data_IF_198664216740
#
_entry.id   IF_198664216740
#
_cell.length_a   1.000
_cell.length_b   1.000
_cell.length_c   1.000
_cell.angle_alpha   90.00
_cell.angle_beta   90.00
_cell.angle_gamma   90.00
#
_symmetry.space_group_name_H-M   'P 1'
#
loop_
_entity.id
_entity.type
_entity.pdbx_description
1 polymer ?
#
# COMPACT_ATOMS: atom_id res chain seq x y z
N UNK A 1 -54.84 -70.05 50.16
CA UNK A 1 -54.40 -69.32 50.89
C UNK A 1 -53.66 -68.14 50.66
N UNK A 2 -53.66 -67.10 50.61
CA UNK A 2 -53.48 -65.78 50.49
C UNK A 2 -52.28 -65.68 49.57
N UNK A 3 -51.72 -64.22 49.42
CA UNK A 3 -52.81 -63.01 48.61
C UNK A 3 -51.52 -62.56 48.44
N UNK A 4 -53.03 -61.34 47.16
CA UNK A 4 -52.19 -60.52 46.07
C UNK A 4 -51.16 -59.56 46.39
N UNK A 5 -50.66 -58.55 45.74
CA UNK A 5 -50.26 -57.32 45.37
C UNK A 5 -49.87 -56.67 44.33
N UNK A 6 -50.01 -56.41 43.50
CA UNK A 6 -49.61 -55.27 42.46
C UNK A 6 -48.53 -54.10 42.68
N UNK A 7 -47.69 -54.11 42.19
CA UNK A 7 -46.90 -52.63 42.21
C UNK A 7 -47.04 -52.94 40.59
N UNK A 8 -47.14 -51.98 39.55
CA UNK A 8 -46.66 -51.50 38.08
C UNK A 8 -45.36 -49.91 38.26
N UNK A 9 -44.37 -50.72 37.78
CA UNK A 9 -43.46 -49.36 37.98
C UNK A 9 -43.42 -48.99 36.60
N UNK A 10 -43.95 -48.36 35.72
CA UNK A 10 -43.65 -47.52 34.47
C UNK A 10 -42.64 -46.78 34.75
N UNK A 11 -41.16 -47.22 33.87
CA UNK A 11 -40.50 -46.82 33.85
C UNK A 11 -39.99 -45.48 32.87
N UNK A 12 -40.65 -44.45 32.92
CA UNK A 12 -40.59 -43.40 31.96
C UNK A 12 -38.80 -43.33 31.75
N UNK A 13 -38.51 -43.63 31.04
CA UNK A 13 -37.27 -43.25 30.37
C UNK A 13 -37.24 -42.35 29.58
N UNK A 14 -36.89 -40.85 30.02
CA UNK A 14 -36.55 -40.29 29.19
C UNK A 14 -35.04 -40.13 27.92
N UNK A 15 -35.69 -40.22 27.35
CA UNK A 15 -34.26 -39.99 26.40
C UNK A 15 -34.10 -38.11 25.97
N UNK A 16 -33.43 -38.31 27.03
CA UNK A 16 -32.13 -36.99 26.53
C UNK A 16 -31.80 -37.08 25.03
N UNK A 17 -32.27 -36.62 24.38
CA UNK A 17 -31.86 -35.76 23.19
C UNK A 17 -30.67 -35.17 23.08
N UNK A 18 -29.45 -36.37 23.47
CA UNK A 18 -28.22 -35.36 23.31
C UNK A 18 -28.24 -35.32 21.60
N UNK A 19 -28.44 -34.00 21.85
CA UNK A 19 -28.21 -32.95 20.48
C UNK A 19 -26.96 -32.93 20.18
N UNK A 20 -26.13 -34.15 19.40
CA UNK A 20 -24.41 -33.87 18.89
C UNK A 20 -24.99 -32.79 18.14
N UNK A 21 -24.35 -31.61 18.20
CA UNK A 21 -23.75 -30.50 17.67
C UNK A 21 -23.10 -31.36 16.39
N UNK A 22 -23.64 -31.56 15.06
CA UNK A 22 -22.46 -31.81 14.24
C UNK A 22 -21.43 -30.82 13.81
N UNK A 23 -20.59 -30.70 14.60
CA UNK A 23 -19.27 -29.83 14.44
C UNK A 23 -18.96 -29.98 12.51
N UNK A 24 -19.55 -29.02 11.54
CA UNK A 24 -18.69 -29.40 10.47
C UNK A 24 -17.48 -28.62 10.42
N UNK A 25 -16.67 -29.45 10.99
CA UNK A 25 -15.17 -29.15 10.94
C UNK A 25 -14.80 -28.67 9.19
N UNK A 26 -14.55 -27.17 8.81
CA UNK A 26 -14.40 -26.83 7.65
C UNK A 26 -12.94 -27.07 7.43
N UNK A 27 -12.71 -27.17 5.55
CA UNK A 27 -11.60 -27.35 5.69
C UNK A 27 -10.79 -26.28 6.13
N UNK A 28 -9.27 -26.04 6.59
CA UNK A 28 -8.64 -24.67 6.06
C UNK A 28 -7.82 -24.48 5.01
N UNK A 29 -8.15 -23.59 3.92
CA UNK A 29 -7.23 -23.41 2.87
C UNK A 29 -5.73 -23.22 2.58
N UNK A 30 -5.13 -23.78 1.41
CA UNK A 30 -3.99 -23.34 1.85
C UNK A 30 -3.18 -21.83 2.38
N UNK A 31 -1.95 -21.50 2.44
CA UNK A 31 -1.81 -20.20 2.52
C UNK A 31 -1.71 -19.66 1.04
N UNK A 32 -1.48 -18.58 0.66
CA UNK A 32 -1.15 -17.85 -0.32
C UNK A 32 0.23 -17.74 -0.77
N UNK A 33 0.82 -17.97 -2.12
CA UNK A 33 1.97 -18.35 -2.54
C UNK A 33 2.44 -16.55 -3.24
N UNK A 34 3.98 -15.59 -3.02
CA UNK A 34 3.98 -14.99 -3.59
C UNK A 34 5.04 -15.59 -4.57
N UNK A 35 5.21 -15.14 -5.57
CA UNK A 35 6.09 -14.82 -6.53
C UNK A 35 6.36 -14.06 -7.32
N UNK A 36 7.79 -13.31 -7.50
CA UNK A 36 8.36 -14.11 -6.81
C UNK A 36 8.59 -14.28 -5.14
N UNK A 37 9.24 -14.59 -4.47
CA UNK A 37 9.44 -14.72 -3.15
C UNK A 37 9.86 -13.26 -2.63
N UNK A 38 10.02 -12.89 -1.35
CA UNK A 38 10.42 -11.82 -0.35
C UNK A 38 11.91 -11.54 -1.27
N UNK A 39 12.66 -10.20 -1.55
CA UNK A 39 13.87 -9.95 -1.93
C UNK A 39 13.94 -8.88 -2.23
N UNK A 40 15.00 -7.98 -2.93
CA UNK A 40 15.19 -6.64 -3.38
C UNK A 40 15.09 -7.26 -5.16
N UNK A 41 14.39 -6.37 -5.56
CA UNK A 41 14.05 -6.31 -7.31
C UNK A 41 13.88 -5.00 -7.87
N UNK A 42 13.89 -4.81 -8.89
CA UNK A 42 13.88 -3.64 -9.81
C UNK A 42 12.88 -3.12 -10.16
N UNK A 43 12.69 -1.81 -9.37
CA UNK A 43 11.35 -1.06 -9.99
C UNK A 43 11.29 -1.36 -11.41
N UNK A 44 9.67 -1.72 -11.50
CA UNK A 44 8.61 -2.18 -12.39
C UNK A 44 8.95 -3.48 -12.55
N UNK A 45 9.23 -4.76 -11.58
CA UNK A 45 9.26 -5.83 -11.11
C UNK A 45 7.78 -6.10 -10.63
N UNK A 46 6.84 -6.93 -11.31
CA UNK A 46 5.60 -7.59 -10.91
C UNK A 46 5.70 -8.94 -9.77
N UNK A 47 4.45 -8.41 -9.02
CA UNK A 47 4.61 -9.57 -7.96
C UNK A 47 2.71 -10.52 -7.83
N UNK A 48 3.15 -11.92 -8.10
CA UNK A 48 1.87 -12.46 -8.28
C UNK A 48 1.50 -12.97 -7.06
N UNK A 49 0.27 -13.20 -6.30
CA UNK A 49 -0.15 -14.12 -5.02
C UNK A 49 -1.18 -14.78 -5.68
N UNK A 50 -0.66 -16.12 -5.43
CA UNK A 50 -1.64 -17.23 -6.03
C UNK A 50 -2.12 -17.95 -5.02
N UNK A 51 -3.14 -18.90 -4.66
CA UNK A 51 -3.81 -19.81 -3.95
C UNK A 51 -4.24 -20.90 -4.61
N UNK A 52 -3.75 -22.11 -4.09
CA UNK A 52 -3.84 -23.84 -4.93
C UNK A 52 -5.06 -23.58 -5.46
N UNK A 53 -5.99 -23.45 -4.35
CA UNK A 53 -7.35 -23.88 -4.50
C UNK A 53 -8.19 -22.84 -5.04
N UNK A 54 -8.64 -23.55 -6.26
CA UNK A 54 -9.55 -22.86 -7.46
C UNK A 54 -10.78 -22.24 -6.40
N UNK A 55 -11.02 -21.48 -7.31
CA UNK A 55 -12.20 -20.30 -6.73
C UNK A 55 -12.12 -19.62 -5.41
N UNK A 56 -10.84 -19.73 -4.60
CA UNK A 56 -10.60 -18.79 -3.21
C UNK A 56 -10.66 -17.21 -4.18
N UNK A 57 -10.93 -16.67 -3.04
CA UNK A 57 -10.66 -15.18 -3.29
C UNK A 57 -9.18 -15.12 -2.32
N UNK A 58 -8.28 -14.07 -2.75
CA UNK A 58 -7.33 -13.56 -1.88
C UNK A 58 -7.63 -12.14 -1.83
N UNK A 59 -7.32 -11.62 -0.51
CA UNK A 59 -7.05 -10.24 0.18
C UNK A 59 -5.74 -9.69 0.69
N UNK A 60 -5.49 -8.59 0.39
CA UNK A 60 -4.02 -8.19 1.03
C UNK A 60 -4.04 -6.80 1.30
N UNK A 61 -3.12 -6.92 2.44
CA UNK A 61 -2.78 -5.41 3.04
C UNK A 61 -1.29 -5.26 2.83
N UNK A 62 -0.79 -3.65 2.74
CA UNK A 62 0.41 -3.37 2.71
C UNK A 62 0.55 -2.82 4.39
N UNK A 63 0.29 -2.58 5.02
CA UNK A 63 0.12 -1.43 6.16
C UNK A 63 0.53 -2.93 7.37
N UNK A 64 0.61 -3.74 6.89
CA UNK A 64 0.92 -4.64 8.13
C UNK A 64 -0.37 -5.22 8.82
N UNK A 65 -1.24 -4.53 9.07
CA UNK A 65 -2.07 -5.58 9.31
C UNK A 65 -2.23 -6.77 9.02
N UNK A 66 -3.49 -8.02 9.67
CA UNK A 66 -3.82 -9.12 8.71
C UNK A 66 -4.80 -9.25 7.70
N UNK A 67 -4.57 -9.54 6.61
CA UNK A 67 -6.08 -9.19 5.75
C UNK A 67 -7.60 -9.64 5.99
N UNK A 68 -8.60 -8.89 5.96
CA UNK A 68 -9.88 -9.48 5.98
C UNK A 68 -10.98 -9.54 5.19
N UNK A 69 -11.96 -9.78 4.72
CA UNK A 69 -12.67 -10.00 3.15
C UNK A 69 -13.05 -8.43 2.98
N UNK A 70 -12.81 -7.01 4.30
CA UNK A 70 -12.99 -6.00 3.70
C UNK A 70 -11.85 -4.94 3.12
N UNK A 71 -10.96 -5.74 3.37
CA UNK A 71 -9.63 -5.24 2.78
C UNK A 71 -9.29 -5.37 0.83
N UNK A 72 -7.99 -5.07 0.75
CA UNK A 72 -8.05 -5.31 -0.72
C UNK A 72 -8.05 -6.73 -1.53
N UNK A 73 -9.50 -6.66 -2.79
CA UNK A 73 -9.07 -8.12 -3.39
C UNK A 73 -7.92 -8.06 -4.36
N UNK A 74 -7.17 -9.32 -4.30
CA UNK A 74 -5.95 -9.26 -5.61
C UNK A 74 -6.52 -9.35 -6.71
N UNK A 75 -6.62 -8.76 -7.82
CA UNK A 75 -6.97 -8.63 -9.12
C UNK A 75 -6.55 -8.40 -10.21
N UNK A 76 -4.83 -8.03 -9.78
CA UNK A 76 -3.78 -7.64 -10.77
C UNK A 76 -2.89 -7.95 -10.07
N UNK A 77 -1.66 -7.77 -10.58
CA UNK A 77 -0.15 -8.00 -10.57
C UNK A 77 0.29 -6.73 -9.45
N UNK A 78 1.06 -6.52 -8.38
CA UNK A 78 1.16 -5.39 -7.77
C UNK A 78 2.73 -5.13 -8.53
N UNK A 79 2.94 -3.98 -8.60
CA UNK A 79 4.62 -3.40 -9.39
C UNK A 79 5.17 -2.75 -8.02
N UNK A 80 6.72 -3.02 -8.00
CA UNK A 80 7.05 -2.59 -7.28
C UNK A 80 7.65 -1.50 -7.98
N UNK A 81 7.68 -0.14 -7.38
CA UNK A 81 7.34 0.12 -5.76
C UNK A 81 6.15 0.75 -5.73
N UNK A 82 4.95 0.87 -6.61
CA UNK A 82 3.82 1.20 -6.62
C UNK A 82 3.10 0.88 -5.37
N UNK A 83 2.79 -0.37 -4.82
CA UNK A 83 2.32 -0.52 -3.37
C UNK A 83 3.04 -0.16 -2.44
N UNK A 84 4.47 0.49 -2.52
CA UNK A 84 5.16 0.72 -1.45
C UNK A 84 4.86 2.40 -0.32
N UNK A 85 4.57 2.55 0.84
CA UNK A 85 4.49 3.81 1.76
C UNK A 85 5.09 4.49 0.87
N UNK A 86 4.61 5.99 0.36
CA UNK A 86 4.81 7.21 0.08
C UNK A 86 6.74 7.28 0.72
N UNK A 87 7.56 7.60 -0.15
CA UNK A 87 9.16 7.52 0.16
C UNK A 87 9.74 6.63 0.93
N UNK A 88 9.16 5.26 1.02
CA UNK A 88 9.69 4.20 1.57
C UNK A 88 10.40 3.47 0.07
N UNK A 89 11.55 2.65 0.72
CA UNK A 89 12.01 1.51 -0.46
C UNK A 89 11.97 0.36 0.10
N UNK A 90 10.82 0.23 0.63
CA UNK A 90 10.66 -1.18 0.80
C UNK A 90 9.19 -1.48 1.55
N UNK A 91 8.88 -2.51 1.26
CA UNK A 91 6.85 -2.69 2.05
C UNK A 91 7.37 -4.19 2.17
N UNK A 92 5.96 -4.71 3.00
CA UNK A 92 5.45 -5.70 3.52
C UNK A 92 4.43 -6.11 3.08
N UNK A 93 3.83 -7.27 2.32
CA UNK A 93 2.83 -7.37 1.69
C UNK A 93 2.22 -8.70 2.70
N UNK A 94 0.91 -8.87 3.18
CA UNK A 94 0.34 -9.36 3.96
C UNK A 94 -0.84 -10.21 2.91
N UNK A 95 -1.32 -11.80 2.91
CA UNK A 95 -1.83 -11.83 1.98
C UNK A 95 -2.54 -13.06 2.68
N UNK A 96 -4.27 -13.17 2.73
CA UNK A 96 -5.21 -14.42 2.92
C UNK A 96 -5.85 -14.42 1.95
N UNK A 97 -6.57 -15.98 2.04
CA UNK A 97 -7.57 -17.04 0.99
C UNK A 97 -8.50 -16.73 1.72
N UNK A 98 -10.16 -16.68 1.38
CA UNK A 98 -10.97 -16.75 1.72
C UNK A 98 -12.10 -17.56 0.21
N UNK A 99 -12.65 -18.64 1.02
CA UNK A 99 -13.36 -19.40 0.08
C UNK A 99 -15.32 -19.86 0.82
N UNK A 100 -16.46 -19.58 0.27
CA UNK A 100 -17.37 -19.96 1.57
C UNK A 100 -17.64 -21.47 1.85
N UNK A 101 -17.85 -21.64 2.73
CA UNK A 101 -17.38 -23.24 3.16
C UNK A 101 -16.16 -23.83 3.54
N UNK A 102 -15.30 -22.71 3.90
CA UNK A 102 -13.49 -23.02 4.31
C UNK A 102 -13.60 -22.43 5.32
N UNK A 103 -12.81 -22.70 6.13
CA UNK A 103 -11.66 -21.59 6.73
C UNK A 103 -10.87 -21.11 6.21
N UNK A 104 -10.77 -19.61 6.84
CA UNK A 104 -10.04 -18.98 5.64
C UNK A 104 -8.52 -19.74 6.06
N UNK A 105 -7.14 -19.45 5.16
CA UNK A 105 -5.92 -19.94 5.14
C UNK A 105 -5.21 -19.55 6.12
N UNK A 106 -4.18 -19.62 6.89
CA UNK A 106 -3.23 -19.03 7.09
C UNK A 106 -2.75 -17.60 6.69
N UNK A 107 -1.88 -16.61 7.32
CA UNK A 107 -1.66 -15.22 6.54
C UNK A 107 -0.29 -15.96 5.77
N UNK A 108 -0.27 -15.27 4.67
CA UNK A 108 1.69 -15.31 4.09
C UNK A 108 1.81 -14.19 3.77
N UNK A 109 3.28 -14.15 4.33
CA UNK A 109 3.71 -12.31 4.71
C UNK A 109 4.99 -12.50 3.30
N UNK A 110 5.12 -11.36 2.81
CA UNK A 110 6.71 -11.17 1.76
C UNK A 110 6.69 -9.66 2.17
N UNK A 111 7.84 -9.43 2.00
CA UNK A 111 8.58 -8.56 2.05
C UNK A 111 9.98 -8.11 1.15
N UNK A 112 9.56 -7.03 0.26
CA UNK A 112 10.07 -6.48 -0.87
C UNK A 112 10.85 -5.39 -0.90
N UNK A 113 11.99 -5.06 -1.27
CA UNK A 113 12.83 -3.81 -1.49
C UNK A 113 13.12 -3.82 -2.86
N UNK A 114 13.09 -2.33 -3.14
CA UNK A 114 13.21 -1.74 -4.41
C UNK A 114 14.56 -0.94 -4.71
N UNK A 115 15.52 -1.44 -6.22
CA UNK A 115 16.48 -0.96 -6.15
C UNK A 115 15.62 -0.35 -7.73
N UNK A 116 17.18 0.66 -8.75
CA UNK A 116 16.83 1.59 -9.51
C UNK A 116 18.11 1.05 -10.22
N UNK A 117 17.99 1.63 -11.42
CA UNK A 117 18.59 1.76 -12.40
C UNK A 117 19.68 2.72 -12.48
N UNK A 118 19.33 3.86 -12.36
CA UNK A 118 19.34 5.29 -12.34
C UNK A 118 18.60 6.02 -11.15
N UNK A 119 19.13 7.37 -10.90
CA UNK A 119 18.75 8.31 -10.63
C UNK A 119 18.30 9.91 -10.93
N UNK A 120 17.16 9.86 -11.00
CA UNK A 120 16.82 11.66 -11.82
C UNK A 120 17.75 12.52 -11.13
N UNK A 121 17.84 13.11 -12.32
CA UNK A 121 18.90 14.51 -11.96
C UNK A 121 18.19 15.78 -11.13
N UNK A 122 19.13 16.18 -10.43
CA UNK A 122 18.23 17.33 -9.22
C UNK A 122 17.57 18.74 -10.01
N UNK A 123 16.63 18.77 -10.06
CA UNK A 123 15.92 19.78 -10.78
C UNK A 123 16.83 21.08 -10.58
N UNK A 124 16.69 22.07 -11.27
CA UNK A 124 17.68 23.60 -11.41
C UNK A 124 16.50 24.67 -11.18
N UNK A 125 16.49 25.01 -10.24
CA UNK A 125 15.58 26.35 -9.98
C UNK A 125 16.01 27.68 -10.44
N UNK A 126 15.51 28.43 -11.20
CA UNK A 126 15.95 29.59 -11.33
C UNK A 126 14.98 30.64 -11.42
N UNK A 127 15.53 31.95 -10.20
CA UNK A 127 16.25 32.25 -9.86
C UNK A 127 16.54 31.68 -8.86
N UNK A 128 17.82 31.47 -8.00
CA UNK A 128 18.46 30.04 -7.53
C UNK A 128 18.13 30.20 -5.75
N UNK A 129 17.65 31.64 -5.52
CA UNK A 129 17.14 32.05 -3.86
C UNK A 129 17.03 33.81 -4.19
N UNK A 130 16.98 34.35 -2.97
CA UNK A 130 17.24 35.77 -2.49
C UNK A 130 16.17 36.59 -2.93
N UNK A 131 16.38 37.84 -2.61
CA UNK A 131 15.25 39.29 -3.35
C UNK A 131 14.41 38.54 -4.73
N UNK A 132 13.07 38.83 -4.40
CA UNK A 132 12.41 38.83 -5.74
C UNK A 132 11.04 39.64 -6.09
N UNK A 133 10.57 39.63 -6.81
CA UNK A 133 9.32 41.13 -6.58
C UNK A 133 8.10 39.50 -6.99
N UNK A 134 7.05 40.19 -6.76
CA UNK A 134 5.72 39.21 -7.31
C UNK A 134 5.99 38.98 -8.58
N UNK A 135 6.28 39.95 -9.14
CA UNK A 135 6.90 39.72 -11.13
C UNK A 135 7.45 38.63 -11.81
N UNK A 136 8.52 38.43 -10.40
CA UNK A 136 9.19 37.41 -11.07
C UNK A 136 9.06 36.27 -11.20
N UNK A 137 9.74 35.55 -12.83
CA UNK A 137 9.18 34.52 -13.29
C UNK A 137 10.35 33.82 -12.64
N UNK A 138 9.43 32.65 -12.19
CA UNK A 138 10.33 31.14 -11.73
C UNK A 138 10.20 30.23 -12.67
N UNK A 139 11.40 29.78 -13.08
CA UNK A 139 11.85 28.10 -13.69
C UNK A 139 12.20 27.27 -13.30
N UNK A 140 11.86 26.10 -13.53
CA UNK A 140 12.56 24.88 -13.03
C UNK A 140 12.65 23.99 -14.24
N UNK A 141 13.83 23.32 -14.19
CA UNK A 141 14.37 22.63 -15.22
C UNK A 141 15.14 21.16 -14.79
N UNK A 142 14.74 20.20 -15.53
CA UNK A 142 15.32 19.21 -14.81
C UNK A 142 15.97 18.37 -16.13
N UNK A 143 17.65 18.29 -15.67
CA UNK A 143 18.29 17.68 -17.11
C UNK A 143 17.85 16.10 -17.87
N UNK A 144 17.00 15.48 -16.24
CA UNK A 144 16.46 13.82 -16.74
C UNK A 144 15.41 13.70 -18.03
N UNK A 145 15.51 13.55 -19.03
CA UNK A 145 14.78 13.20 -20.16
C UNK A 145 13.14 12.75 -19.95
N UNK A 146 12.08 13.09 -20.11
CA UNK A 146 10.87 13.19 -19.35
C UNK A 146 10.40 12.49 -18.54
N UNK A 147 11.67 13.17 -17.33
CA UNK A 147 11.41 13.56 -15.86
C UNK A 147 9.68 14.67 -15.43
N UNK A 148 8.82 14.35 -14.33
CA UNK A 148 8.20 14.85 -14.19
C UNK A 148 8.53 15.73 -13.19
N UNK A 149 8.73 17.12 -13.12
CA UNK A 149 8.89 18.09 -11.98
C UNK A 149 7.76 18.34 -11.30
N UNK A 150 7.71 18.07 -9.90
CA UNK A 150 6.71 18.35 -8.42
C UNK A 150 7.38 19.52 -7.72
N UNK A 151 6.90 20.48 -7.39
CA UNK A 151 7.21 21.66 -6.27
C UNK A 151 6.33 22.18 -4.83
N UNK A 152 6.62 22.32 -4.41
CA UNK A 152 5.84 23.01 -3.04
C UNK A 152 6.36 24.52 -2.77
N UNK A 153 5.72 25.62 -2.00
CA UNK A 153 6.12 26.94 -1.78
C UNK A 153 6.17 27.21 -0.14
N UNK A 154 5.14 26.14 0.36
CA UNK A 154 5.36 25.97 1.68
C UNK A 154 7.15 25.37 2.54
N UNK A 155 7.64 25.24 1.73
CA UNK A 155 8.87 24.10 2.50
C UNK A 155 8.41 22.49 2.69
N UNK A 156 7.60 22.16 2.35
CA UNK A 156 7.25 20.58 2.47
C UNK A 156 7.83 20.11 1.57
N UNK A 157 8.20 18.56 1.93
CA UNK A 157 8.64 17.60 0.47
C UNK A 157 7.76 17.65 -0.69
N UNK A 158 8.90 17.81 -1.71
CA UNK A 158 7.84 18.06 -2.61
C UNK A 158 7.71 16.26 -3.34
N UNK A 159 6.37 15.72 -3.53
CA UNK A 159 5.99 14.00 -3.77
C UNK A 159 4.91 14.51 -5.51
N UNK A 160 4.88 13.10 -5.89
CA UNK A 160 4.05 13.08 -7.17
C UNK A 160 2.68 13.64 -6.65
N UNK A 161 2.01 13.92 -5.56
CA UNK A 161 1.04 14.73 -5.53
C UNK A 161 1.37 16.24 -5.16
N UNK A 162 2.10 16.57 -5.34
CA UNK A 162 2.08 18.29 -4.92
C UNK A 162 2.45 18.74 -6.03
N UNK A 163 2.13 19.92 -6.30
CA UNK A 163 1.94 20.34 -7.43
C UNK A 163 3.24 20.39 -8.89
N UNK A 164 2.03 19.83 -10.15
CA UNK A 164 2.96 19.67 -11.07
C UNK A 164 3.63 20.90 -11.66
N UNK A 165 5.19 21.24 -12.10
CA UNK A 165 5.48 22.03 -13.04
C UNK A 165 5.34 21.79 -14.26
N UNK A 166 4.56 23.00 -14.76
CA UNK A 166 4.37 22.91 -16.76
C UNK A 166 4.72 23.51 -17.17
N UNK A 167 5.03 24.65 -16.52
CA UNK A 167 5.70 26.07 -17.30
C UNK A 167 6.27 27.16 -15.80
N UNK A 168 7.01 28.21 -16.44
CA UNK A 168 7.10 29.51 -15.31
C UNK A 168 6.25 30.02 -14.72
N UNK A 169 6.45 30.08 -13.66
CA UNK A 169 5.16 30.79 -12.90
C UNK A 169 6.14 31.76 -11.66
N UNK A 170 4.74 32.85 -11.38
CA UNK A 170 5.04 33.77 -10.20
C UNK A 170 4.76 33.58 -9.17
N UNK A 171 4.89 34.08 -7.69
CA UNK A 171 5.03 34.16 -6.65
C UNK A 171 4.14 35.52 -6.25
N UNK A 172 2.66 35.20 -5.87
CA UNK A 172 1.63 36.29 -5.62
C UNK A 172 1.80 36.44 -4.07
N UNK A 173 2.45 35.65 -3.02
CA UNK A 173 2.75 35.91 -1.78
C UNK A 173 3.95 36.81 -1.14
N UNK A 174 3.79 37.64 -0.76
CA UNK A 174 5.10 38.09 -0.15
C UNK A 174 5.86 37.57 1.47
N UNK A 175 6.55 38.27 1.27
CA UNK A 175 7.24 37.70 2.33
C UNK A 175 8.56 36.30 2.33
N UNK A 176 8.71 35.83 2.91
CA UNK A 176 9.59 34.52 2.82
C UNK A 176 8.60 33.23 2.24
N UNK A 177 9.50 33.09 1.57
CA UNK A 177 8.71 31.42 0.59
C UNK A 177 10.17 30.52 0.40
N UNK A 178 9.51 29.14 0.74
CA UNK A 178 10.57 27.71 0.96
C UNK A 178 9.78 27.35 -0.75
N UNK A 179 10.88 27.50 -1.61
CA UNK A 179 10.40 26.69 -2.68
C UNK A 179 11.28 25.21 -2.64
N UNK A 180 10.59 24.20 -2.77
CA UNK A 180 11.30 23.01 -2.98
C UNK A 180 10.70 22.28 -4.38
N UNK A 181 11.70 21.36 -5.09
CA UNK A 181 11.28 20.95 -6.31
C UNK A 181 11.63 19.59 -6.02
N UNK A 182 11.04 18.50 -6.65
CA UNK A 182 11.74 17.39 -7.26
C UNK A 182 11.27 16.70 -8.10
N UNK A 183 11.93 15.58 -8.77
CA UNK A 183 11.70 15.37 -10.06
C UNK A 183 12.00 13.45 -9.73
N UNK A 184 10.65 13.12 -10.51
CA UNK A 184 10.35 11.83 -11.25
C UNK A 184 10.18 11.07 -12.27
N UNK A 185 10.88 10.17 -12.38
CA UNK A 185 10.46 9.40 -13.58
C UNK A 185 10.06 7.85 -13.33
N UNK A 186 9.59 7.13 -13.87
CA UNK A 186 8.86 5.59 -14.09
C UNK A 186 10.09 4.93 -13.71
N UNK A 187 9.96 3.84 -12.73
CA UNK A 187 11.28 3.22 -12.49
C UNK A 187 12.29 3.67 -12.49
N UNK A 188 12.35 5.05 -12.07
CA UNK A 188 14.21 5.25 -11.44
C UNK A 188 13.99 5.98 -9.91
N UNK A 189 15.36 5.80 -9.43
CA UNK A 189 15.06 6.63 -8.22
C UNK A 189 14.87 7.99 -8.48
N UNK A 190 13.97 8.62 -7.39
CA UNK A 190 13.43 10.04 -7.69
C UNK A 190 14.74 11.05 -7.32
N UNK A 191 15.12 12.00 -7.56
CA UNK A 191 15.67 12.84 -7.69
C UNK A 191 16.09 13.00 -6.26
N UNK A 192 17.52 14.07 -5.40
CA UNK A 192 17.70 14.49 -4.80
C UNK A 192 16.08 16.17 -4.92
N UNK A 193 16.25 16.53 -3.60
CA UNK A 193 15.25 18.02 -3.30
C UNK A 193 16.15 19.46 -3.16
N UNK A 194 15.39 19.91 -5.29
CA UNK A 194 16.10 21.54 -5.02
C UNK A 194 15.33 22.58 -4.24
N UNK A 195 16.09 23.31 -3.37
CA UNK A 195 15.90 24.00 -2.46
C UNK A 195 16.42 25.41 -2.73
N UNK A 196 15.01 26.21 -3.21
CA UNK A 196 15.46 27.95 -2.88
C UNK A 196 14.26 28.59 -2.34
N UNK A 197 15.05 29.64 -1.61
CA UNK A 197 14.49 30.21 -0.56
C UNK A 197 14.32 32.06 -0.84
N UNK A 198 13.46 32.30 -0.98
CA UNK A 198 12.59 33.96 -1.42
C UNK A 198 12.63 34.40 -0.48
N UNK A 199 12.60 35.83 -0.54
CA UNK A 199 12.35 36.87 0.22
C UNK A 199 11.46 37.58 -0.65
N UNK A 200 9.98 37.66 -0.69
CA UNK A 200 9.20 38.42 -1.96
C UNK A 200 8.76 39.84 -1.51
N UNK A 201 9.11 40.30 -2.33
CA UNK A 201 8.24 41.89 -2.08
C UNK A 201 7.52 42.34 -3.45
N UNK A 202 6.68 43.42 -2.86
CA UNK A 202 6.07 44.19 -4.43
C UNK A 202 7.31 44.90 -4.98
N UNK A 203 6.73 45.20 -6.59
CA UNK A 203 7.89 46.01 -7.64
C UNK A 203 8.17 47.23 -6.35
#
# INVERSE_FOLDING_TARGET
MKNFRFILILVLVLFSLSCSKKTTELIQLDAPIFNPGSGTYLAGQAIYITCPEYGASIYYTVNGSDPTQNDVLYDRPLIIPNFFPEGANSATIKARAYKEGFDPSNVSTATYFVSYYNTVATPIISPVGGNITTETIITIVCPTYEAQIYYTLDGTEPTQNSIHYSEGFTISQTGEVTLKARAFRQNWNPSEIAVANYVVSNP
#
